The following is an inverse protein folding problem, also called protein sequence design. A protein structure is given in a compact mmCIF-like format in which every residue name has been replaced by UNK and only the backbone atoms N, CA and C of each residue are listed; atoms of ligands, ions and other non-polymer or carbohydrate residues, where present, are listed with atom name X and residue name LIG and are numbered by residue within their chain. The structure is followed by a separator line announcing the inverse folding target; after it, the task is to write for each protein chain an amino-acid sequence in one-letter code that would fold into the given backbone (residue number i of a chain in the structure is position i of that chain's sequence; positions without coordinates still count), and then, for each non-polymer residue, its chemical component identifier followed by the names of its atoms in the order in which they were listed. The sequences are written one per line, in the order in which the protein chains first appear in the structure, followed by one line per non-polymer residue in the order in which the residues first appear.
data_IF_249339106657
#
_entry.id   IF_249339106657
#
_cell.length_a   1.000
_cell.length_b   1.000
_cell.length_c   1.000
_cell.angle_alpha   90.00
_cell.angle_beta   90.00
_cell.angle_gamma   90.00
#
_symmetry.space_group_name_H-M   'P 1'
#
loop_
_entity.id
_entity.type
_entity.pdbx_description
1 polymer ?
#
# COMPACT_ATOMS: atom_id res chain seq x y z
N UNK A 1 3.92 10.07 -47.24
CA UNK A 1 3.74 8.85 -47.43
C UNK A 1 4.46 7.81 -46.47
N UNK A 2 3.65 8.38 -45.02
CA UNK A 2 4.08 7.35 -44.11
C UNK A 2 3.29 6.02 -43.65
N UNK A 3 3.73 4.80 -43.85
CA UNK A 3 3.11 3.36 -44.09
C UNK A 3 2.35 3.70 -42.81
N UNK A 4 0.59 3.81 -42.77
CA UNK A 4 -0.16 3.07 -41.40
C UNK A 4 0.38 1.88 -41.03
N UNK A 5 1.37 0.86 -41.73
CA UNK A 5 1.05 -0.53 -40.82
C UNK A 5 2.34 -0.59 -40.17
N UNK A 6 3.00 0.23 -39.50
CA UNK A 6 4.33 0.61 -38.94
C UNK A 6 4.38 0.52 -37.31
N UNK A 7 2.85 1.38 -37.08
CA UNK A 7 2.97 2.07 -36.13
C UNK A 7 2.18 1.09 -34.91
N UNK A 8 1.51 -0.30 -35.57
CA UNK A 8 0.91 -1.23 -34.83
C UNK A 8 1.45 -2.45 -34.35
N UNK A 9 3.42 -2.35 -34.39
CA UNK A 9 4.48 -3.69 -34.02
C UNK A 9 5.20 -2.95 -33.28
N UNK A 10 5.22 -1.54 -32.53
CA UNK A 10 6.41 -1.54 -31.54
C UNK A 10 5.81 -1.58 -29.89
N UNK A 11 4.44 -1.43 -30.32
CA UNK A 11 3.41 -1.34 -28.51
C UNK A 11 3.62 -2.91 -27.93
N UNK A 12 3.77 -3.49 -28.72
CA UNK A 12 3.04 -5.52 -28.03
C UNK A 12 4.23 -6.11 -28.29
N UNK A 13 5.78 -5.82 -28.15
CA UNK A 13 6.49 -6.32 -28.18
C UNK A 13 7.09 -6.91 -26.36
N UNK A 14 7.21 -5.79 -25.62
CA UNK A 14 7.59 -5.90 -24.01
C UNK A 14 6.44 -5.98 -22.69
N UNK A 15 5.28 -6.51 -23.28
CA UNK A 15 4.28 -6.98 -22.18
C UNK A 15 4.76 -7.81 -21.89
N UNK A 16 4.91 -8.67 -20.31
CA UNK A 16 5.21 -9.42 -19.89
C UNK A 16 4.03 -10.44 -20.13
N UNK A 17 4.14 -11.60 -19.97
CA UNK A 17 2.57 -12.56 -19.99
C UNK A 17 1.80 -12.00 -18.80
N UNK A 18 0.77 -11.14 -18.45
CA UNK A 18 -0.05 -10.80 -17.40
C UNK A 18 -0.14 -12.55 -16.81
N UNK A 19 0.68 -11.77 -15.13
CA UNK A 19 -0.13 -13.37 -14.21
C UNK A 19 -0.95 -13.44 -13.74
N UNK A 20 -1.24 -14.34 -13.86
CA UNK A 20 -2.78 -15.05 -13.81
C UNK A 20 -2.91 -16.39 -13.11
N UNK A 21 -1.89 -16.35 -11.97
CA UNK A 21 -1.62 -16.98 -10.81
C UNK A 21 -2.86 -17.05 -9.88
N UNK A 22 -3.12 -17.82 -8.92
CA UNK A 22 -4.62 -18.46 -7.82
C UNK A 22 -3.70 -16.67 -6.41
N UNK A 23 -2.45 -16.28 -6.81
CA UNK A 23 -2.35 -14.95 -5.74
C UNK A 23 -2.77 -13.89 -6.66
N UNK A 24 -2.89 -13.80 -7.54
CA UNK A 24 -2.87 -12.33 -8.34
C UNK A 24 -4.32 -12.70 -8.41
N UNK A 25 -5.31 -13.21 -8.28
CA UNK A 25 -6.37 -13.13 -8.58
C UNK A 25 -7.12 -12.40 -6.98
N UNK A 26 -6.32 -13.53 -6.17
CA UNK A 26 -6.75 -13.28 -4.50
C UNK A 26 -6.24 -11.86 -4.29
N UNK A 27 -4.99 -11.00 -4.88
CA UNK A 27 -4.56 -9.74 -4.43
C UNK A 27 -5.32 -8.52 -4.80
N UNK A 28 -5.30 -8.84 -6.32
CA UNK A 28 -5.97 -7.89 -6.83
C UNK A 28 -7.40 -6.89 -6.36
N UNK A 29 -8.27 -8.20 -6.29
CA UNK A 29 -9.35 -7.15 -5.78
C UNK A 29 -9.13 -6.39 -4.08
N UNK A 30 -8.07 -7.06 -3.25
CA UNK A 30 -7.96 -6.72 -2.00
C UNK A 30 -7.10 -5.62 -1.82
N UNK A 31 -6.24 -5.71 -3.16
CA UNK A 31 -5.21 -4.48 -3.51
C UNK A 31 -6.34 -3.24 -4.13
N UNK A 32 -7.21 -3.30 -4.82
CA UNK A 32 -8.46 -2.16 -5.61
C UNK A 32 -9.16 -1.70 -4.04
N UNK A 33 -9.54 -2.81 -3.02
CA UNK A 33 -10.14 -1.93 -2.08
C UNK A 33 -9.65 -1.29 -1.10
N UNK A 34 -8.45 -1.35 -0.88
CA UNK A 34 -7.37 -0.98 -0.26
C UNK A 34 -7.07 0.25 -0.89
N UNK A 35 -7.04 0.51 -1.83
CA UNK A 35 -6.60 1.73 -2.43
C UNK A 35 -8.32 2.54 -2.42
N UNK A 36 -9.61 2.19 -2.67
CA UNK A 36 -10.61 3.05 -2.32
C UNK A 36 -11.08 3.30 -0.78
N UNK A 37 -10.51 2.49 0.30
CA UNK A 37 -10.85 2.82 1.34
C UNK A 37 -9.00 3.74 1.96
N UNK A 38 -8.04 3.66 1.27
CA UNK A 38 -7.51 4.74 1.88
C UNK A 38 -7.74 5.86 1.04
N UNK A 39 -8.35 6.53 -0.38
CA UNK A 39 -8.85 7.68 -0.66
C UNK A 39 -10.21 8.28 0.04
N UNK A 40 -10.99 7.08 0.15
CA UNK A 40 -11.80 7.56 1.24
C UNK A 40 -11.66 8.11 2.19
N UNK A 41 -10.73 7.32 2.97
CA UNK A 41 -10.27 7.68 4.38
C UNK A 41 -9.64 8.75 4.45
N UNK A 42 -8.78 9.12 3.56
CA UNK A 42 -8.37 10.45 3.08
C UNK A 42 -9.40 11.77 3.04
N UNK A 43 -10.05 11.50 2.62
CA UNK A 43 -11.46 12.19 2.56
C UNK A 43 -11.94 12.59 3.48
N UNK A 44 -11.85 11.69 4.57
CA UNK A 44 -12.68 11.68 5.99
C UNK A 44 -11.77 12.44 6.47
N UNK A 45 -10.14 12.34 6.84
CA UNK A 45 -9.61 13.03 7.84
C UNK A 45 -9.57 14.63 7.32
N UNK A 46 -10.09 15.04 5.92
CA UNK A 46 -10.03 16.28 5.44
C UNK A 46 -10.82 17.21 6.13
N UNK A 47 -12.52 16.35 6.24
CA UNK A 47 -13.43 16.69 6.33
C UNK A 47 -13.52 16.62 8.44
N UNK A 48 -12.89 16.03 8.70
CA UNK A 48 -12.63 15.79 10.41
C UNK A 48 -11.65 17.34 10.98
N UNK A 49 -10.64 17.04 9.66
CA UNK A 49 -9.84 18.16 10.33
C UNK A 49 -10.37 19.78 9.79
N UNK A 50 -10.97 19.52 8.82
CA UNK A 50 -11.91 20.82 8.89
C UNK A 50 -13.05 21.62 9.66
N UNK A 51 -13.50 20.41 10.20
CA UNK A 51 -14.16 20.23 11.43
C UNK A 51 -13.95 21.17 12.20
N UNK A 52 -12.60 20.71 12.86
CA UNK A 52 -12.19 20.75 13.58
C UNK A 52 -11.02 22.29 13.83
N UNK A 53 -11.27 22.96 13.06
CA UNK A 53 -10.40 24.20 12.21
C UNK A 53 -12.08 25.62 12.51
N UNK A 54 -12.85 24.53 11.78
CA UNK A 54 -14.48 25.55 12.24
C UNK A 54 -14.47 25.58 13.35
N UNK A 55 -14.48 24.57 14.24
CA UNK A 55 -14.95 24.65 15.27
C UNK A 55 -14.41 25.90 16.36
N UNK A 56 -13.31 25.77 16.18
CA UNK A 56 -12.02 26.46 16.64
C UNK A 56 -12.21 28.01 16.42
N UNK A 57 -12.31 28.23 15.25
CA UNK A 57 -12.45 29.73 15.01
C UNK A 57 -13.43 30.58 14.77
N UNK A 58 -14.69 29.51 14.56
CA UNK A 58 -15.78 30.03 14.43
C UNK A 58 -17.39 29.48 15.72
N UNK A 59 -16.75 28.18 16.30
CA UNK A 59 -17.49 27.94 17.31
C UNK A 59 -17.00 28.29 18.62
N UNK A 60 -15.83 29.54 19.14
CA UNK A 60 -14.99 29.24 19.56
C UNK A 60 -14.66 28.02 21.03
N UNK A 61 -14.91 26.72 20.25
CA UNK A 61 -14.96 25.88 20.89
C UNK A 61 -14.54 24.50 20.35
N UNK A 62 -13.35 24.08 20.06
CA UNK A 62 -12.96 22.41 19.97
C UNK A 62 -13.13 21.51 20.28
N UNK A 63 -13.52 20.14 19.59
CA UNK A 63 -13.60 19.26 19.67
C UNK A 63 -12.59 18.39 20.27
N UNK A 64 -11.96 17.84 20.40
CA UNK A 64 -10.84 17.12 21.75
C UNK A 64 -10.40 16.09 20.88
N UNK A 65 -11.83 15.41 20.78
CA UNK A 65 -12.11 13.86 20.10
C UNK A 65 -11.23 13.74 18.66
N UNK A 66 -11.40 15.08 18.05
CA UNK A 66 -11.56 15.07 16.47
C UNK A 66 -9.85 14.82 16.44
N UNK A 67 -8.89 15.73 17.03
CA UNK A 67 -7.15 15.23 16.77
C UNK A 67 -7.13 13.44 16.65
N UNK A 68 -7.71 12.99 17.67
CA UNK A 68 -7.21 11.47 18.31
C UNK A 68 -8.36 10.67 17.10
N UNK A 69 -9.07 11.05 16.80
CA UNK A 69 -9.82 10.24 15.28
C UNK A 69 -9.07 10.47 14.25
N UNK A 70 -8.89 11.55 13.87
CA UNK A 70 -7.49 12.06 12.67
C UNK A 70 -6.43 10.79 12.34
N UNK A 71 -5.16 10.95 14.02
CA UNK A 71 -4.35 10.52 13.78
C UNK A 71 -4.46 8.75 13.64
N UNK A 72 -5.44 8.23 14.45
CA UNK A 72 -6.20 6.73 14.12
C UNK A 72 -6.18 6.33 12.52
N UNK A 73 -6.89 7.39 12.11
CA UNK A 73 -7.31 7.54 10.57
C UNK A 73 -6.31 7.84 9.58
N UNK A 74 -5.30 8.50 9.86
CA UNK A 74 -4.22 8.29 8.59
C UNK A 74 -2.99 7.36 9.37
N UNK A 75 -3.03 6.76 10.17
CA UNK A 75 -2.20 5.42 10.31
C UNK A 75 -3.22 4.31 9.44
N UNK A 76 -4.54 4.09 9.39
CA UNK A 76 -5.02 3.11 8.45
C UNK A 76 -4.83 3.66 7.42
N UNK A 77 -5.00 4.73 6.99
CA UNK A 77 -5.01 4.96 5.67
C UNK A 77 -3.57 5.03 5.24
N UNK A 78 -2.38 5.61 5.46
CA UNK A 78 -1.40 5.43 5.08
C UNK A 78 -0.20 3.96 5.32
N UNK A 79 -1.04 3.36 6.20
CA UNK A 79 -0.69 1.43 6.13
C UNK A 79 -0.87 1.05 5.24
N UNK A 80 -2.57 1.40 5.08
CA UNK A 80 -2.99 0.74 3.81
C UNK A 80 -2.53 1.16 2.49
N UNK A 81 -2.11 2.55 1.82
CA UNK A 81 -1.90 2.97 1.05
C UNK A 81 -0.41 2.54 0.88
N UNK A 82 0.81 2.20 1.91
CA UNK A 82 1.63 2.04 1.54
C UNK A 82 1.81 0.19 1.19
N UNK A 83 1.37 -0.32 1.66
CA UNK A 83 0.75 -1.70 1.07
C UNK A 83 0.24 -1.52 -0.20
N UNK A 84 -0.65 -1.04 -0.64
CA UNK A 84 -1.47 -1.03 -2.30
C UNK A 84 -0.06 -0.26 -2.60
N UNK A 85 0.56 0.54 -2.58
CA UNK A 85 1.27 1.14 -3.26
C UNK A 85 2.76 -0.05 -3.65
N UNK A 86 2.95 -0.87 -2.72
CA UNK A 86 4.20 -1.95 -2.49
C UNK A 86 3.69 -2.96 -4.07
N UNK A 87 2.13 -3.09 -3.95
CA UNK A 87 2.12 -3.80 -5.19
C UNK A 87 1.86 -2.82 -6.44
N UNK A 88 1.60 -1.96 -6.30
CA UNK A 88 1.89 -1.55 -7.56
C UNK A 88 2.90 -0.74 -7.90
N UNK A 89 4.39 -0.41 -6.81
CA UNK A 89 5.62 -0.18 -7.13
C UNK A 89 5.95 -0.66 -7.80
N UNK A 90 5.69 -1.93 -8.92
CA UNK A 90 6.41 -3.00 -9.90
C UNK A 90 6.66 -2.26 -11.06
N UNK A 91 6.04 -1.00 -11.45
CA UNK A 91 6.21 -0.75 -12.66
C UNK A 91 6.47 0.87 -13.06
N UNK A 92 6.52 1.56 -11.65
CA UNK A 92 7.16 2.91 -11.93
C UNK A 92 8.74 3.25 -10.93
N UNK A 93 8.52 3.18 -9.78
CA UNK A 93 9.26 3.21 -8.61
C UNK A 93 10.75 2.68 -9.02
N UNK A 94 10.59 0.92 -9.12
CA UNK A 94 11.82 0.54 -9.09
C UNK A 94 12.39 0.02 -10.44
N UNK A 95 11.92 0.38 -11.98
CA UNK A 95 12.04 0.25 -13.13
C UNK A 95 12.67 1.15 -13.10
N UNK A 96 12.64 2.66 -12.84
CA UNK A 96 13.57 3.90 -13.18
C UNK A 96 14.95 3.93 -12.66
N UNK A 97 14.90 3.14 -11.27
CA UNK A 97 16.41 2.76 -10.66
C UNK A 97 17.32 1.45 -11.18
N UNK A 98 16.81 1.10 -12.13
CA UNK A 98 16.73 -0.65 -12.74
C UNK A 98 17.09 -0.28 -14.25
N UNK A 99 16.49 0.76 -14.80
CA UNK A 99 16.90 1.27 -16.19
C UNK A 99 18.15 1.62 -16.56
N UNK A 100 19.19 1.76 -15.68
CA UNK A 100 20.71 1.58 -15.72
C UNK A 100 21.18 0.19 -15.74
N UNK A 101 20.87 -0.63 -15.71
CA UNK A 101 21.48 -1.93 -15.28
C UNK A 101 21.27 -2.85 -16.45
N UNK A 102 22.49 -3.59 -16.36
CA UNK A 102 22.21 -4.93 -17.28
C UNK A 102 21.16 -6.00 -16.90
N UNK A 103 20.03 -6.48 -17.74
CA UNK A 103 19.45 -7.41 -17.79
C UNK A 103 19.14 -8.48 -16.72
N UNK A 104 20.48 -8.99 -16.47
CA UNK A 104 21.02 -9.99 -15.65
C UNK A 104 21.42 -9.41 -14.06
N UNK A 105 21.40 -7.93 -14.08
CA UNK A 105 21.68 -7.85 -12.48
C UNK A 105 20.06 -6.98 -12.23
N UNK A 106 19.55 -6.52 -13.02
CA UNK A 106 18.18 -6.11 -12.89
C UNK A 106 17.41 -7.38 -11.78
N UNK A 107 16.99 -8.29 -12.55
CA UNK A 107 16.29 -9.28 -12.01
C UNK A 107 16.93 -9.66 -10.79
N UNK A 108 18.12 -9.89 -10.30
CA UNK A 108 18.82 -9.82 -8.75
C UNK A 108 18.33 -8.75 -8.10
N UNK A 109 18.53 -7.75 -8.35
CA UNK A 109 18.54 -6.41 -7.37
C UNK A 109 17.24 -6.18 -7.47
N UNK A 110 15.98 -6.78 -8.31
CA UNK A 110 14.17 -6.67 -7.78
C UNK A 110 14.40 -7.64 -6.73
N UNK A 111 14.70 -9.04 -7.51
CA UNK A 111 14.44 -10.17 -6.44
C UNK A 111 14.84 -9.81 -4.53
N UNK A 112 16.01 -9.38 -4.53
CA UNK A 112 16.42 -8.75 -3.90
C UNK A 112 15.63 -7.69 -3.07
N UNK A 113 14.98 -6.45 -3.38
CA UNK A 113 14.14 -5.91 -2.93
C UNK A 113 12.69 -6.50 -2.49
N UNK A 114 12.08 -7.09 -3.31
CA UNK A 114 10.98 -7.85 -2.83
C UNK A 114 11.38 -8.74 -1.77
N UNK A 115 12.65 -9.19 -1.26
CA UNK A 115 13.02 -9.63 -0.22
C UNK A 115 13.00 -8.80 1.23
N UNK A 116 13.81 -7.77 0.65
CA UNK A 116 13.83 -6.72 1.56
C UNK A 116 12.43 -6.25 2.54
N UNK A 117 11.64 -6.18 1.22
CA UNK A 117 9.93 -5.35 1.40
C UNK A 117 9.63 -6.53 2.33
N UNK A 118 9.44 -7.40 2.03
CA UNK A 118 8.81 -9.15 2.62
C UNK A 118 9.12 -9.04 4.12
N UNK A 119 10.43 -9.05 3.99
CA UNK A 119 11.55 -8.95 6.15
C UNK A 119 10.84 -7.64 6.55
N UNK A 120 10.62 -6.80 5.43
CA UNK A 120 10.21 -5.19 6.55
C UNK A 120 8.75 -5.80 6.99
N UNK A 121 7.84 -5.92 5.55
CA UNK A 121 5.88 -6.96 5.91
C UNK A 121 6.41 -7.17 7.22
N UNK A 122 7.25 -8.38 7.88
CA UNK A 122 6.88 -9.41 8.49
C UNK A 122 7.56 -8.88 10.06
N UNK A 123 8.62 -7.93 10.11
CA UNK A 123 9.22 -6.70 11.07
C UNK A 123 7.78 -6.28 11.54
N UNK A 124 6.56 -5.77 10.48
CA UNK A 124 6.00 -4.68 10.86
C UNK A 124 4.59 -5.06 11.62
N UNK A 125 3.98 -6.87 11.13
CA UNK A 125 3.29 -7.55 11.44
C UNK A 125 3.61 -8.25 12.89
N UNK A 126 5.07 -8.61 13.17
CA UNK A 126 5.73 -8.95 14.29
C UNK A 126 5.49 -7.66 14.81
N UNK A 127 6.19 -6.75 15.21
CA UNK A 127 6.07 -5.77 15.95
C UNK A 127 4.77 -4.99 16.65
N UNK A 128 4.08 -4.53 15.67
CA UNK A 128 2.62 -4.31 15.36
C UNK A 128 2.10 -5.15 16.53
N UNK A 129 2.05 -6.69 16.36
CA UNK A 129 1.33 -7.32 17.54
C UNK A 129 2.07 -7.08 18.79
N UNK A 130 3.18 -7.31 19.13
CA UNK A 130 3.59 -6.91 20.64
C UNK A 130 3.26 -5.87 20.98
N UNK A 131 3.47 -4.43 20.18
CA UNK A 131 3.12 -3.53 20.86
C UNK A 131 1.62 -3.44 20.75
N UNK A 132 0.97 -3.59 20.23
CA UNK A 132 -0.98 -4.08 20.57
C UNK A 132 -1.21 -4.71 21.56
N UNK A 133 -0.52 -5.90 22.00
CA UNK A 133 -0.81 -6.73 22.74
C UNK A 133 -0.60 -5.80 24.01
N UNK A 134 0.75 -5.10 24.21
CA UNK A 134 0.95 -4.46 25.78
C UNK A 134 0.21 -3.30 25.59
N UNK A 135 -0.49 -2.59 25.06
CA UNK A 135 -1.55 -1.65 25.23
C UNK A 135 -3.05 -1.98 25.16
N UNK A 136 -3.34 -3.40 25.44
CA UNK A 136 -4.97 -4.32 25.55
C UNK A 136 -5.55 -3.28 26.47
N UNK A 137 -5.10 -2.65 27.51
CA UNK A 137 -6.02 -2.05 28.22
C UNK A 137 -5.92 -1.09 28.61
N UNK A 138 -5.35 -0.31 27.70
CA UNK A 138 -5.14 1.27 27.84
C UNK A 138 -6.07 1.64 26.81
N UNK A 139 -6.92 3.22 27.27
CA UNK A 139 -7.66 3.51 26.23
C UNK A 139 -7.24 5.07 25.53
N UNK A 140 -7.80 5.32 24.45
CA UNK A 140 -7.37 6.84 23.97
C UNK A 140 -8.35 7.89 24.68
N UNK A 141 -7.44 8.46 24.94
CA UNK A 141 -8.06 9.71 25.80
C UNK A 141 -9.00 10.32 24.63
N UNK A 142 -10.44 10.74 25.50
CA UNK A 142 -11.46 11.58 24.56
C UNK A 142 -12.06 10.95 23.66
N UNK A 143 -12.14 9.22 23.18
CA UNK A 143 -12.15 8.70 22.53
C UNK A 143 -12.67 7.14 22.83
N UNK A 144 -12.64 7.63 24.05
CA UNK A 144 -12.93 5.95 24.65
C UNK A 144 -12.71 4.46 24.25
N UNK A 145 -11.99 4.88 22.94
CA UNK A 145 -11.45 3.52 22.63
C UNK A 145 -10.62 2.58 22.67
N UNK A 146 -10.30 1.34 22.59
CA UNK A 146 -9.06 0.42 22.90
C UNK A 146 -7.72 1.45 21.99
N UNK A 147 -6.94 1.39 22.86
CA UNK A 147 -5.49 1.94 22.24
C UNK A 147 -4.85 0.72 21.27
N UNK A 148 -5.27 -0.26 21.35
CA UNK A 148 -4.62 -1.22 20.00
C UNK A 148 -5.44 -1.09 18.61
N UNK A 149 -6.81 -0.09 18.88
CA UNK A 149 -6.87 -0.21 17.21
C UNK A 149 -5.54 0.42 16.20
N UNK A 150 -4.91 1.37 17.18
CA UNK A 150 -3.62 2.18 16.09
C UNK A 150 -2.91 1.08 15.91
N UNK A 151 -2.73 -0.06 16.17
CA UNK A 151 -1.43 -0.78 15.73
C UNK A 151 -2.32 -1.91 14.62
N UNK A 152 -3.71 -2.27 14.83
CA UNK A 152 -4.24 -2.87 13.78
C UNK A 152 -4.01 -3.06 12.14
N UNK A 153 -3.87 -1.46 11.68
CA UNK A 153 -3.65 -1.79 10.45
C UNK A 153 -2.14 -1.24 10.21
N UNK A 154 -1.54 -1.59 11.24
CA UNK A 154 -0.01 -2.05 10.96
C UNK A 154 0.21 -3.46 10.85
N UNK A 155 -0.28 -4.12 11.56
CA UNK A 155 0.17 -5.56 11.39
C UNK A 155 -0.82 -6.19 9.72
N UNK A 156 -2.23 -5.78 9.88
CA UNK A 156 -3.09 -5.66 8.63
C UNK A 156 -1.62 -5.36 7.30
N UNK A 157 -1.26 -4.16 7.26
CA UNK A 157 0.07 -3.51 5.76
C UNK A 157 0.83 -4.51 5.64
N UNK A 158 1.45 -4.75 7.12
CA UNK A 158 2.61 -5.64 7.08
C UNK A 158 2.19 -7.05 6.66
N UNK A 159 0.96 -7.87 6.62
CA UNK A 159 0.59 -9.24 6.14
C UNK A 159 0.32 -8.89 4.75
N UNK A 160 -0.45 -8.01 4.18
CA UNK A 160 -0.35 -7.29 3.13
C UNK A 160 0.95 -7.13 2.10
N UNK A 161 2.32 -6.71 2.66
CA UNK A 161 3.26 -6.34 1.75
C UNK A 161 3.95 -7.78 1.91
N UNK A 162 3.71 -8.62 2.76
CA UNK A 162 4.58 -10.01 2.48
C UNK A 162 3.67 -10.29 1.48
N UNK A 163 2.52 -10.18 1.46
CA UNK A 163 1.49 -11.88 0.09
C UNK A 163 1.99 -10.99 -1.17
N UNK A 164 2.31 -9.74 -1.35
CA UNK A 164 2.46 -8.75 -2.68
C UNK A 164 3.95 -8.59 -3.09
N UNK A 165 5.08 -8.83 -1.99
CA UNK A 165 6.12 -9.00 -2.15
C UNK A 165 6.55 -10.52 -3.02
N UNK A 166 5.36 -11.50 -2.11
CA UNK A 166 5.57 -13.03 -2.42
C UNK A 166 5.08 -13.27 -3.94
N UNK A 167 4.22 -12.45 -4.35
CA UNK A 167 3.44 -12.22 -5.47
C UNK A 167 4.59 -11.81 -6.71
N UNK A 168 5.16 -10.86 -6.58
CA UNK A 168 6.36 -9.93 -7.11
C UNK A 168 7.29 -11.14 -7.90
N UNK A 169 7.81 -11.40 -6.25
CA UNK A 169 8.67 -12.75 -6.82
C UNK A 169 8.72 -13.88 -7.31
N UNK A 170 7.47 -14.53 -7.18
CA UNK A 170 6.56 -15.61 -8.25
C UNK A 170 6.61 -15.11 -9.67
N UNK A 171 6.22 -13.93 -9.82
CA UNK A 171 5.50 -13.22 -11.01
C UNK A 171 6.86 -13.23 -11.97
N UNK A 172 8.44 -12.43 -11.13
CA UNK A 172 9.99 -12.49 -11.64
C UNK A 172 9.95 -13.84 -11.54
N UNK A 173 10.00 -14.99 -10.88
CA UNK A 173 10.31 -16.14 -12.05
C UNK A 173 9.71 -16.60 -12.71
N UNK A 174 8.32 -16.26 -12.97
CA UNK A 174 7.57 -16.82 -14.50
C UNK A 174 7.67 -16.09 -15.32
N UNK A 175 8.81 -15.00 -15.59
CA UNK A 175 8.54 -14.11 -16.45
C UNK A 175 7.38 -13.49 -16.70
N UNK A 176 6.80 -13.30 -15.76
CA UNK A 176 5.36 -13.02 -16.15
C UNK A 176 4.99 -11.26 -15.30
N UNK A 177 4.49 -10.51 -15.79
CA UNK A 177 3.98 -9.31 -15.00
C UNK A 177 2.96 -9.16 -14.31
N UNK A 178 3.08 -8.28 -13.03
CA UNK A 178 1.79 -8.15 -11.78
C UNK A 178 1.13 -7.09 -12.71
N UNK A 179 -0.24 -7.38 -12.69
CA UNK A 179 -1.10 -6.48 -13.76
C UNK A 179 -1.42 -5.31 -11.94
N UNK A 180 -1.77 -4.38 -12.86
CA UNK A 180 -2.33 -2.99 -11.54
C UNK A 180 -3.48 -3.11 -10.87
N UNK A 181 -3.53 -2.43 -9.76
CA UNK A 181 -5.02 -2.45 -9.21
C UNK A 181 -5.90 -1.77 -9.96
N UNK A 182 -5.79 -1.11 -10.87
CA UNK A 182 -6.31 0.16 -11.69
C UNK A 182 -6.87 -0.28 -13.13
N UNK A 183 -6.55 -2.01 -13.08
CA UNK A 183 -6.52 -2.21 -15.13
C UNK A 183 -8.06 -3.44 -14.77
#
# INVERSE_FOLDING_TARGET
MTDPHVADHEHDAVAGRPSTGLLSRINAPVARVGMYLSVTGLLVIVAIVFYQVFGRYVLNSSPTWTENLALVLILYVTLIGAAVGVRDAGHIGMDSLLVMLPDHAREKIEIVIHVLVAVFGIAMAYNGWILGSSVGTVKIPNLGLPEVIRYVPLIASGLLIVSFSIEHIMALLRGEEVVPSWN
#
